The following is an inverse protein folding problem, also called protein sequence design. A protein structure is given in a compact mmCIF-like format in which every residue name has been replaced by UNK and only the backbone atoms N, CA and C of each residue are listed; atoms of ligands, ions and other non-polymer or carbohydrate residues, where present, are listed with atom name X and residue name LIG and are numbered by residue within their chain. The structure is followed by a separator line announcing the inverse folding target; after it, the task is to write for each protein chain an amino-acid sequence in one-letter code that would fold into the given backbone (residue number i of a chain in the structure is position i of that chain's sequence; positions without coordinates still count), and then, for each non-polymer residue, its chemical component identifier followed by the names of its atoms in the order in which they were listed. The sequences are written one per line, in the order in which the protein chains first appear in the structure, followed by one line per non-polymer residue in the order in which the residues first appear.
data_IF_653752728174
#
_entry.id   IF_653752728174
#
_cell.length_a   1.000
_cell.length_b   1.000
_cell.length_c   1.000
_cell.angle_alpha   90.00
_cell.angle_beta   90.00
_cell.angle_gamma   90.00
#
_symmetry.space_group_name_H-M   'P 1'
#
loop_
_entity.id
_entity.type
_entity.pdbx_description
1 polymer ?
#
# COMPACT_ATOMS: atom_id res chain seq x y z
N UNK A 1 -37.76 45.73 -41.32
CA UNK A 1 -38.05 44.62 -40.34
C UNK A 1 -39.48 44.52 -39.41
N UNK A 2 -40.07 43.99 -40.45
CA UNK A 2 -42.05 43.76 -39.67
C UNK A 2 -41.53 42.98 -38.71
N UNK A 3 -41.30 43.88 -37.40
CA UNK A 3 -41.61 42.76 -36.14
C UNK A 3 -43.01 42.96 -36.31
N UNK A 4 -43.48 41.16 -36.33
CA UNK A 4 -44.47 40.80 -34.63
C UNK A 4 -45.93 41.69 -35.58
N UNK A 5 -46.20 42.32 -36.73
CA UNK A 5 -47.32 42.41 -36.88
C UNK A 5 -47.98 41.16 -37.23
N UNK A 6 -47.74 39.91 -36.84
CA UNK A 6 -47.97 38.70 -37.57
C UNK A 6 -48.57 37.62 -36.69
N UNK A 7 -49.28 38.45 -35.79
CA UNK A 7 -50.27 37.95 -35.07
C UNK A 7 -51.66 38.67 -35.56
N UNK A 8 -52.03 38.66 -36.77
CA UNK A 8 -53.57 39.05 -37.14
C UNK A 8 -54.15 37.76 -36.42
N UNK A 9 -54.70 38.40 -35.65
CA UNK A 9 -56.34 37.80 -35.05
C UNK A 9 -57.31 37.59 -35.67
N UNK A 10 -57.21 37.58 -37.45
CA UNK A 10 -58.15 37.01 -37.85
C UNK A 10 -56.92 35.48 -38.32
N UNK A 11 -55.68 34.78 -38.78
CA UNK A 11 -55.28 34.09 -38.79
C UNK A 11 -55.86 33.22 -37.00
N UNK A 12 -56.11 33.73 -36.28
CA UNK A 12 -56.18 32.76 -34.56
C UNK A 12 -56.99 31.70 -34.96
N UNK A 13 -57.65 31.17 -35.73
CA UNK A 13 -58.53 29.78 -35.74
C UNK A 13 -57.46 28.65 -36.24
N UNK A 14 -56.54 29.17 -36.46
CA UNK A 14 -55.43 28.04 -36.33
C UNK A 14 -54.71 27.58 -36.07
N UNK A 15 -55.03 27.40 -34.41
CA UNK A 15 -54.46 26.97 -33.33
C UNK A 15 -53.46 25.47 -33.43
N UNK A 16 -52.29 25.84 -33.83
CA UNK A 16 -51.23 24.75 -33.95
C UNK A 16 -49.96 24.99 -35.54
N UNK A 17 -51.18 25.52 -36.61
CA UNK A 17 -49.85 25.86 -37.50
C UNK A 17 -49.04 26.57 -37.21
N UNK A 18 -49.25 28.11 -36.67
CA UNK A 18 -48.42 28.82 -36.67
C UNK A 18 -47.05 28.51 -35.66
N UNK A 19 -46.91 27.48 -34.92
CA UNK A 19 -46.14 26.84 -34.27
C UNK A 19 -45.39 25.74 -35.05
N UNK A 20 -46.00 25.14 -36.18
CA UNK A 20 -45.12 24.31 -36.95
C UNK A 20 -44.08 25.08 -37.53
N UNK A 21 -44.32 26.26 -38.07
CA UNK A 21 -43.62 26.86 -39.31
C UNK A 21 -42.53 28.30 -38.61
N UNK A 22 -42.59 28.22 -37.48
CA UNK A 22 -41.34 28.94 -36.66
C UNK A 22 -40.70 27.73 -36.66
N UNK A 23 -39.32 27.92 -38.11
CA UNK A 23 -38.37 26.95 -37.75
C UNK A 23 -37.03 27.46 -36.99
N UNK A 24 -37.19 26.24 -35.60
CA UNK A 24 -36.11 26.34 -34.98
C UNK A 24 -36.76 26.72 -33.62
N UNK A 25 -37.70 26.65 -33.58
CA UNK A 25 -38.37 26.34 -32.27
C UNK A 25 -39.65 24.69 -32.17
N UNK A 26 -39.41 23.81 -33.28
CA UNK A 26 -39.65 22.62 -33.01
C UNK A 26 -38.52 22.19 -31.86
N UNK A 27 -38.91 21.44 -31.16
CA UNK A 27 -38.66 20.64 -29.79
C UNK A 27 -37.32 19.56 -31.11
N UNK A 28 -36.55 19.18 -30.78
CA UNK A 28 -35.60 18.58 -31.51
C UNK A 28 -36.07 17.37 -30.74
N UNK A 29 -36.90 16.50 -30.68
CA UNK A 29 -37.28 15.22 -30.28
C UNK A 29 -36.34 14.19 -30.45
N UNK A 30 -35.46 14.25 -29.44
CA UNK A 30 -34.44 13.01 -29.36
C UNK A 30 -34.47 12.00 -30.04
N UNK A 31 -33.71 11.36 -30.95
CA UNK A 31 -33.90 9.68 -31.86
C UNK A 31 -34.07 8.97 -30.25
N UNK A 32 -35.07 8.69 -30.20
CA UNK A 32 -35.84 7.40 -28.71
C UNK A 32 -35.15 6.42 -29.31
N UNK A 33 -34.15 5.78 -29.29
CA UNK A 33 -33.29 4.22 -29.44
C UNK A 33 -34.79 3.28 -28.91
N UNK A 34 -35.28 2.67 -29.69
CA UNK A 34 -36.62 1.65 -28.95
C UNK A 34 -35.89 1.17 -27.97
N UNK A 35 -36.51 0.84 -26.96
CA UNK A 35 -36.98 0.42 -25.42
C UNK A 35 -35.98 -0.71 -25.75
N UNK A 36 -36.13 -1.67 -26.56
CA UNK A 36 -35.90 -2.92 -26.91
C UNK A 36 -34.08 -3.24 -27.05
N UNK A 37 -33.80 -2.13 -27.76
CA UNK A 37 -32.45 -2.22 -28.30
C UNK A 37 -31.78 -1.25 -27.37
N UNK A 38 -31.77 -0.53 -26.64
CA UNK A 38 -31.73 -0.42 -25.20
C UNK A 38 -31.55 -0.71 -23.99
N UNK A 39 -32.41 -2.26 -23.93
CA UNK A 39 -32.30 -3.06 -22.69
C UNK A 39 -31.08 -4.00 -23.46
N UNK A 40 -31.19 -4.67 -24.85
CA UNK A 40 -30.16 -5.41 -25.75
C UNK A 40 -28.80 -5.03 -25.47
N UNK A 41 -28.33 -3.47 -25.44
CA UNK A 41 -27.17 -2.74 -25.14
C UNK A 41 -26.93 -2.38 -23.84
N UNK A 42 -27.81 -2.66 -23.20
CA UNK A 42 -27.23 -2.60 -21.71
C UNK A 42 -27.07 -4.12 -20.97
N UNK A 43 -27.67 -4.87 -21.79
CA UNK A 43 -27.75 -6.04 -21.20
C UNK A 43 -26.03 -6.82 -21.49
N UNK A 44 -25.76 -6.57 -22.76
CA UNK A 44 -24.61 -6.63 -23.39
C UNK A 44 -23.61 -6.16 -22.72
N UNK A 45 -23.42 -5.13 -22.35
CA UNK A 45 -22.62 -4.16 -21.85
C UNK A 45 -22.33 -4.62 -20.44
N UNK A 46 -23.34 -4.77 -19.56
CA UNK A 46 -23.50 -6.00 -18.51
C UNK A 46 -22.47 -7.06 -18.35
N UNK A 47 -23.17 -7.74 -19.83
CA UNK A 47 -22.24 -9.34 -19.72
C UNK A 47 -20.64 -8.94 -20.00
N UNK A 48 -19.71 -7.80 -21.01
CA UNK A 48 -19.32 -7.54 -21.08
C UNK A 48 -18.10 -7.12 -20.17
N UNK A 49 -18.79 -6.22 -18.75
CA UNK A 49 -18.34 -5.49 -17.77
C UNK A 49 -17.95 -7.03 -16.86
N UNK A 50 -19.22 -7.85 -16.86
CA UNK A 50 -18.93 -9.11 -16.05
C UNK A 50 -17.30 -10.07 -16.27
N UNK A 51 -17.46 -9.96 -17.44
CA UNK A 51 -16.56 -10.69 -18.31
C UNK A 51 -15.09 -10.06 -17.91
N UNK A 52 -15.03 -8.76 -18.30
CA UNK A 52 -13.71 -8.08 -17.74
C UNK A 52 -13.30 -8.50 -16.08
N UNK A 53 -14.50 -8.10 -15.25
CA UNK A 53 -14.15 -8.45 -13.93
C UNK A 53 -13.51 -9.76 -14.08
N UNK A 54 -14.47 -10.57 -13.81
CA UNK A 54 -13.88 -12.19 -14.19
C UNK A 54 -12.80 -12.30 -14.67
N UNK A 55 -11.95 -11.53 -15.75
CA UNK A 55 -10.52 -12.13 -16.25
C UNK A 55 -9.71 -11.45 -14.62
N UNK A 56 -9.90 -9.84 -14.14
CA UNK A 56 -9.64 -9.40 -13.50
C UNK A 56 -9.13 -9.92 -12.32
N UNK A 57 -10.26 -10.84 -11.96
CA UNK A 57 -10.11 -11.52 -10.34
C UNK A 57 -9.22 -12.97 -10.99
N UNK A 58 -9.48 -13.85 -11.72
CA UNK A 58 -8.92 -14.92 -12.33
C UNK A 58 -7.06 -14.41 -12.24
N UNK A 59 -6.73 -13.17 -13.14
CA UNK A 59 -5.12 -12.90 -13.13
C UNK A 59 -4.85 -12.75 -12.05
N UNK A 60 -5.63 -11.99 -11.17
CA UNK A 60 -5.07 -11.65 -10.03
C UNK A 60 -4.81 -12.97 -8.81
N UNK A 61 -5.56 -13.87 -8.74
CA UNK A 61 -5.81 -15.46 -8.77
C UNK A 61 -4.65 -16.20 -9.17
N UNK A 62 -4.38 -15.85 -10.20
CA UNK A 62 -3.34 -17.08 -10.73
C UNK A 62 -2.15 -15.73 -10.85
N UNK A 63 -1.86 -15.34 -9.43
CA UNK A 63 -0.12 -14.46 -9.92
C UNK A 63 0.19 -13.96 -11.08
N UNK A 64 -0.32 -13.78 -11.88
CA UNK A 64 -0.45 -13.51 -13.35
C UNK A 64 -0.29 -11.87 -13.21
N UNK A 65 -1.12 -11.61 -12.71
CA UNK A 65 -1.17 -9.96 -12.70
C UNK A 65 -0.54 -9.41 -11.60
N UNK A 66 0.95 -9.92 -11.82
CA UNK A 66 2.23 -9.35 -10.65
C UNK A 66 2.07 -7.87 -11.32
N UNK A 67 1.83 -7.40 -10.91
CA UNK A 67 1.74 -5.98 -9.96
C UNK A 67 2.14 -6.60 -8.02
N UNK A 68 2.75 -7.50 -8.46
CA UNK A 68 3.75 -7.92 -7.15
C UNK A 68 4.67 -6.12 -7.39
N UNK A 69 3.66 -5.66 -6.53
CA UNK A 69 4.82 -4.09 -6.21
C UNK A 69 5.79 -5.14 -4.95
N UNK A 70 6.93 -5.33 -5.43
CA UNK A 70 7.39 -6.23 -4.24
C UNK A 70 7.49 -6.04 -2.51
N UNK A 71 7.19 -6.57 -2.20
CA UNK A 71 6.90 -6.27 -0.63
C UNK A 71 7.92 -5.08 -0.49
N UNK A 72 7.42 -4.39 0.32
CA UNK A 72 8.43 -2.75 1.02
C UNK A 72 9.59 -3.47 1.47
N UNK A 73 10.88 -4.04 0.91
CA UNK A 73 11.84 -4.85 1.39
C UNK A 73 12.76 -4.39 1.38
N UNK A 74 13.66 -4.02 2.01
CA UNK A 74 15.89 -3.30 1.74
C UNK A 74 16.63 -4.38 0.93
N UNK A 75 16.01 -5.49 0.15
CA UNK A 75 16.46 -6.21 -0.96
C UNK A 75 17.32 -6.27 -1.25
N UNK A 76 17.01 -4.94 -1.87
CA UNK A 76 18.12 -3.99 -3.37
C UNK A 76 18.81 -3.40 -2.57
N UNK A 77 18.60 -2.98 -1.40
CA UNK A 77 19.96 -2.39 -0.60
C UNK A 77 20.90 -3.39 -0.16
N UNK A 78 21.03 -4.26 -0.07
CA UNK A 78 21.38 -6.05 0.36
C UNK A 78 21.98 -6.30 -0.92
N UNK A 79 21.50 -6.31 -1.62
CA UNK A 79 22.00 -6.70 -3.02
C UNK A 79 23.12 -5.80 -3.95
N UNK A 80 22.84 -4.41 -3.81
CA UNK A 80 23.31 -3.35 -4.31
C UNK A 80 24.55 -3.51 -3.33
N UNK A 81 24.72 -3.52 -2.09
CA UNK A 81 25.87 -3.54 -1.20
C UNK A 81 26.72 -5.17 -1.23
N UNK A 82 26.65 -6.04 -2.57
CA UNK A 82 27.21 -7.48 -2.63
C UNK A 82 27.24 -8.02 -1.05
N UNK A 83 26.11 -7.44 -0.26
CA UNK A 83 25.87 -8.73 1.12
C UNK A 83 25.51 -10.38 0.78
N UNK A 84 24.50 -9.98 -0.19
CA UNK A 84 24.25 -11.39 -0.70
C UNK A 84 24.98 -12.18 -0.99
N UNK A 85 25.84 -11.70 -2.02
CA UNK A 85 27.35 -12.33 -2.53
C UNK A 85 27.91 -13.04 -1.12
N UNK A 86 28.15 -11.88 -0.25
CA UNK A 86 29.15 -12.53 0.60
C UNK A 86 28.29 -13.34 1.54
N UNK A 87 26.73 -13.37 1.88
CA UNK A 87 26.51 -14.31 2.34
C UNK A 87 26.48 -15.48 2.02
N UNK A 88 26.14 -15.97 0.66
CA UNK A 88 26.40 -17.03 -0.35
C UNK A 88 28.02 -17.60 -0.32
N UNK A 89 29.07 -16.88 -0.06
CA UNK A 89 29.85 -17.61 0.28
C UNK A 89 30.29 -18.11 1.84
N UNK A 90 28.85 -17.93 2.72
CA UNK A 90 29.24 -18.38 4.35
C UNK A 90 29.31 -17.27 5.12
N UNK A 91 29.44 -16.22 4.64
CA UNK A 91 29.85 -15.13 5.59
C UNK A 91 28.92 -14.33 6.49
N UNK A 92 28.41 -15.12 6.93
CA UNK A 92 27.09 -14.98 7.94
C UNK A 92 27.06 -13.92 9.00
N UNK A 93 28.42 -13.61 9.60
CA UNK A 93 28.74 -13.23 10.92
C UNK A 93 29.20 -14.02 12.35
N UNK A 94 29.13 -15.65 11.55
CA UNK A 94 29.46 -16.05 12.66
C UNK A 94 30.88 -16.14 13.13
N UNK A 95 30.74 -15.97 15.01
CA UNK A 95 31.83 -15.95 15.59
C UNK A 95 32.39 -14.13 15.97
N UNK A 96 31.24 -13.93 15.01
CA UNK A 96 31.56 -12.16 15.66
C UNK A 96 30.63 -11.82 16.32
N UNK A 97 31.08 -10.49 17.45
CA UNK A 97 30.13 -10.17 18.31
C UNK A 97 30.11 -8.49 17.87
N UNK A 98 28.64 -8.29 17.98
CA UNK A 98 28.41 -6.99 17.87
C UNK A 98 27.76 -6.20 18.98
N UNK A 99 28.05 -4.94 19.77
CA UNK A 99 27.10 -4.15 20.61
C UNK A 99 26.34 -3.27 20.23
N UNK A 100 25.36 -3.61 20.28
CA UNK A 100 24.23 -2.00 19.95
C UNK A 100 24.17 -1.45 21.18
N UNK A 101 24.10 0.08 21.58
CA UNK A 101 23.42 0.74 22.58
C UNK A 101 22.09 1.28 21.87
N UNK A 102 20.89 0.79 22.42
CA UNK A 102 19.44 1.41 22.04
C UNK A 102 18.07 1.52 22.95
N UNK A 103 17.35 1.21 22.61
CA UNK A 103 16.18 1.79 22.96
C UNK A 103 16.00 0.06 24.15
N UNK A 104 16.72 -1.02 23.28
CA UNK A 104 16.52 -2.44 23.76
C UNK A 104 15.78 -3.44 22.93
N UNK A 105 15.52 -4.62 22.80
CA UNK A 105 15.22 -5.29 22.03
C UNK A 105 13.68 -6.45 22.30
N UNK A 106 12.85 -7.05 21.81
CA UNK A 106 11.82 -7.61 22.07
C UNK A 106 12.09 -8.90 21.04
N UNK A 107 12.52 -9.85 22.06
CA UNK A 107 12.76 -10.88 21.25
C UNK A 107 11.37 -12.28 20.85
N UNK A 108 10.50 -11.81 21.43
CA UNK A 108 8.91 -12.28 20.39
C UNK A 108 8.52 -12.05 19.48
N UNK A 109 9.20 -10.71 18.97
CA UNK A 109 9.26 -10.86 16.75
C UNK A 109 9.76 -12.20 16.41
N UNK A 110 9.33 -12.51 15.37
CA UNK A 110 9.74 -13.74 14.65
C UNK A 110 10.69 -13.56 13.78
N UNK A 111 11.09 -12.84 13.38
CA UNK A 111 12.54 -12.56 12.48
C UNK A 111 13.63 -12.29 13.46
N UNK A 112 13.58 -12.55 14.56
CA UNK A 112 14.69 -12.47 15.90
C UNK A 112 14.64 -13.96 16.18
N UNK A 113 13.79 -14.95 16.24
CA UNK A 113 13.31 -16.19 16.96
C UNK A 113 14.15 -16.90 16.27
N UNK A 114 15.31 -17.56 17.07
CA UNK A 114 16.69 -18.47 17.61
C UNK A 114 18.13 -17.64 17.54
N UNK A 115 18.07 -16.29 17.31
CA UNK A 115 18.49 -15.46 17.46
C UNK A 115 19.99 -15.25 18.60
N UNK A 116 20.98 -15.01 18.30
CA UNK A 116 21.68 -15.43 19.71
C UNK A 116 21.91 -14.01 20.23
N UNK A 117 21.41 -13.35 21.13
CA UNK A 117 21.44 -11.99 21.94
C UNK A 117 21.47 -12.17 23.59
N UNK A 118 22.25 -11.42 23.81
CA UNK A 118 22.95 -11.49 25.15
C UNK A 118 22.17 -9.41 25.56
N UNK A 119 21.52 -9.66 26.32
CA UNK A 119 20.84 -8.62 27.02
C UNK A 119 20.92 -7.57 28.18
N UNK A 120 21.42 -6.74 28.12
CA UNK A 120 21.24 -5.64 28.96
C UNK A 120 20.96 -4.84 29.55
N UNK A 121 20.02 -4.60 30.52
CA UNK A 121 18.96 -2.90 30.83
C UNK A 121 19.76 -2.61 31.86
N UNK A 122 19.61 -1.33 30.96
CA UNK A 122 20.14 0.40 31.62
C UNK A 122 18.97 0.99 32.01
N UNK A 123 17.94 0.58 31.35
CA UNK A 123 16.38 1.12 32.04
C UNK A 123 15.59 1.28 32.94
N UNK A 124 15.41 -0.26 33.05
CA UNK A 124 14.13 -1.00 33.50
C UNK A 124 14.92 -1.72 34.91
N UNK A 125 16.20 -2.36 34.85
CA UNK A 125 16.87 -3.01 35.36
C UNK A 125 16.06 -4.27 35.40
N UNK A 126 14.98 -4.91 34.36
CA UNK A 126 14.18 -6.03 34.25
C UNK A 126 14.99 -7.30 33.80
N UNK A 127 15.99 -7.40 33.67
CA UNK A 127 17.39 -8.44 32.77
C UNK A 127 16.35 -9.43 31.98
N UNK A 128 15.05 -8.75 31.95
CA UNK A 128 14.36 -9.42 30.60
C UNK A 128 14.18 -8.95 29.35
N UNK A 129 14.42 -9.38 27.93
CA UNK A 129 14.69 -8.31 26.65
C UNK A 129 13.46 -7.55 27.01
N UNK A 130 13.62 -6.58 26.66
CA UNK A 130 12.63 -5.28 26.89
C UNK A 130 13.09 -4.32 25.84
N UNK A 131 11.88 -3.98 25.08
CA UNK A 131 12.53 -2.85 24.03
C UNK A 131 11.81 -1.55 24.35
N UNK A 132 12.16 -0.31 25.32
CA UNK A 132 11.74 0.65 25.71
C UNK A 132 11.70 2.07 24.67
N UNK A 133 11.49 2.01 23.26
CA UNK A 133 11.19 2.90 22.49
C UNK A 133 9.44 2.70 21.65
N UNK A 134 9.40 3.99 21.84
CA UNK A 134 7.92 4.42 20.97
C UNK A 134 7.51 3.45 19.91
N UNK A 135 8.54 3.29 18.77
CA UNK A 135 8.27 2.68 17.65
C UNK A 135 9.29 1.33 17.45
N UNK A 136 9.64 0.74 19.05
CA UNK A 136 10.64 -0.39 19.47
C UNK A 136 11.64 -0.45 18.57
N UNK A 137 12.83 0.67 18.37
CA UNK A 137 13.93 1.11 17.25
C UNK A 137 14.81 0.20 17.38
N UNK A 138 15.26 -0.03 19.17
CA UNK A 138 16.22 -1.08 18.84
C UNK A 138 15.99 -2.26 18.69
N UNK A 139 14.81 -3.23 18.53
CA UNK A 139 14.41 -4.37 17.69
C UNK A 139 13.95 -4.00 15.84
N UNK A 140 14.03 -2.92 15.74
CA UNK A 140 13.86 -2.77 14.37
C UNK A 140 15.14 -2.92 13.67
N UNK A 141 16.49 -2.23 14.62
CA UNK A 141 17.73 -2.30 14.18
C UNK A 141 18.37 -3.58 14.36
N UNK A 142 17.74 -4.25 15.54
CA UNK A 142 18.00 -5.93 15.64
C UNK A 142 17.80 -6.89 14.19
N UNK A 143 16.46 -6.14 14.12
CA UNK A 143 15.95 -7.16 12.47
C UNK A 143 16.86 -6.92 11.39
N UNK A 144 17.37 -5.32 11.45
CA UNK A 144 18.11 -5.40 10.00
C UNK A 144 19.25 -6.33 10.23
N UNK A 145 19.78 -6.39 11.19
CA UNK A 145 21.41 -6.97 11.45
C UNK A 145 20.98 -8.56 11.17
N UNK A 146 20.05 -9.23 12.13
CA UNK A 146 19.88 -10.88 12.79
C UNK A 146 18.57 -11.56 11.88
N UNK A 147 17.67 -10.76 11.42
CA UNK A 147 16.44 -11.26 10.74
C UNK A 147 16.73 -12.69 10.30
N UNK A 148 15.86 -13.43 10.64
CA UNK A 148 16.11 -14.98 10.19
C UNK A 148 14.67 -15.44 9.57
N UNK A 149 13.81 -14.16 8.94
CA UNK A 149 12.95 -14.68 8.60
C UNK A 149 12.25 -14.75 7.44
N UNK A 150 11.55 -13.62 6.58
CA UNK A 150 11.31 -13.66 5.13
C UNK A 150 12.14 -12.75 4.00
N UNK A 151 13.04 -11.58 4.87
CA UNK A 151 14.39 -11.04 4.95
C UNK A 151 15.23 -11.08 5.71
N UNK A 152 16.36 -11.98 5.48
CA UNK A 152 17.54 -11.94 5.82
C UNK A 152 18.42 -11.26 6.52
N UNK A 153 18.79 -10.88 7.30
CA UNK A 153 19.49 -9.61 7.82
C UNK A 153 20.86 -9.56 7.26
N UNK A 154 21.27 -8.48 7.68
CA UNK A 154 23.00 -8.17 7.53
C UNK A 154 23.81 -9.38 7.54
N UNK A 155 23.66 -9.46 8.68
CA UNK A 155 25.08 -10.87 9.40
C UNK A 155 23.84 -11.85 10.57
N UNK A 156 23.17 -12.48 9.86
CA UNK A 156 21.89 -13.40 10.89
C UNK A 156 22.96 -14.13 11.86
N UNK A 157 24.20 -14.22 12.00
CA UNK A 157 24.66 -15.15 12.97
C UNK A 157 25.61 -15.11 13.50
N UNK A 158 25.48 -13.43 13.75
CA UNK A 158 26.79 -12.81 14.71
C UNK A 158 25.84 -13.11 16.29
N UNK A 159 26.43 -12.66 17.57
CA UNK A 159 26.24 -12.62 18.96
C UNK A 159 26.05 -11.80 18.62
N UNK A 160 24.92 -10.92 19.18
CA UNK A 160 24.22 -9.18 19.71
C UNK A 160 24.27 -9.12 20.71
N UNK A 161 25.31 -8.02 21.64
CA UNK A 161 25.10 -7.32 22.73
C UNK A 161 24.18 -6.17 22.71
N UNK A 162 23.06 -6.17 23.33
CA UNK A 162 21.79 -5.20 23.14
C UNK A 162 21.86 -4.69 24.90
N UNK A 163 22.44 -3.23 24.97
CA UNK A 163 22.08 -2.45 25.72
C UNK A 163 21.17 -2.15 25.64
N UNK A 164 20.32 -1.57 26.61
CA UNK A 164 19.02 -0.76 26.76
C UNK A 164 19.53 0.16 27.34
N UNK A 165 19.40 1.38 26.79
CA UNK A 165 19.95 2.19 27.27
C UNK A 165 19.23 3.68 27.07
N UNK A 166 18.63 3.57 26.08
CA UNK A 166 17.37 4.56 25.69
C UNK A 166 15.87 4.22 26.19
N UNK A 167 15.27 5.48 26.32
CA UNK A 167 13.79 5.46 26.64
C UNK A 167 12.93 6.06 25.69
N UNK A 168 11.32 6.34 25.47
CA UNK A 168 10.64 6.69 24.54
C UNK A 168 10.91 7.95 25.67
N UNK A 169 10.99 8.31 26.08
CA UNK A 169 10.73 9.06 27.04
C UNK A 169 11.97 10.38 27.04
N UNK A 170 13.08 10.37 26.27
CA UNK A 170 14.12 11.10 26.55
C UNK A 170 15.05 11.03 27.99
N UNK A 171 14.69 10.14 28.64
CA UNK A 171 15.45 10.05 29.75
C UNK A 171 16.35 8.94 29.39
N UNK A 172 17.91 9.44 29.02
CA UNK A 172 18.60 8.71 29.21
C UNK A 172 19.42 8.19 30.36
N UNK A 173 19.04 7.07 31.09
CA UNK A 173 19.69 6.37 32.27
C UNK A 173 21.24 6.45 31.53
N UNK A 174 22.22 7.48 32.11
CA UNK A 174 23.49 7.10 31.81
C UNK A 174 23.67 6.37 33.23
N UNK A 175 23.67 5.45 33.22
CA UNK A 175 24.25 4.03 34.23
C UNK A 175 24.60 5.09 35.38
N UNK A 176 24.26 5.03 36.44
CA UNK A 176 24.71 5.54 38.19
C UNK A 176 25.41 4.26 38.35
N UNK A 177 26.23 4.53 38.34
CA UNK A 177 27.79 3.84 38.62
C UNK A 177 27.68 2.75 40.31
#
# INVERSE_FOLDING_TARGET
PKILSAVDPSTAGHEGQWRAEVTGWAPVVPDTVPFRTRRVFSLASGLVIALFMGIIVVLWQSDILLLQLPPPTSEWALEDSEIRDLQATGLTGEGVRVCMVDTGISLAHTSLEGSNVVFEDFVGNSGTPTDYGSIAHGTLMAGILLSNDFQQGIAPNVTLGMAAALSANGENNTGSE
#
